data_IF_768894601910
#
_entry.id   IF_768894601910
#
_cell.length_a   1.000
_cell.length_b   1.000
_cell.length_c   1.000
_cell.angle_alpha   90.00
_cell.angle_beta   90.00
_cell.angle_gamma   90.00
#
_symmetry.space_group_name_H-M   'P 1'
#
loop_
_entity.id
_entity.type
_entity.pdbx_description
1 polymer ?
#
# COMPACT_ATOMS: atom_id res chain seq x y z
N UNK A 1 1.49 5.14 -26.35
CA UNK A 1 0.39 4.95 -25.50
C UNK A 1 0.47 5.65 -24.43
N UNK A 2 -0.87 6.63 -24.30
CA UNK A 2 -0.68 7.24 -22.82
C UNK A 2 -1.30 6.91 -22.00
N UNK A 3 -0.23 6.31 -21.26
CA UNK A 3 -0.46 5.95 -19.99
C UNK A 3 -1.39 6.94 -19.22
N UNK A 4 -2.19 6.58 -18.30
CA UNK A 4 -3.13 7.44 -17.46
C UNK A 4 -2.57 8.15 -16.40
N UNK A 5 -2.70 9.54 -16.45
CA UNK A 5 -2.18 10.14 -15.21
C UNK A 5 -2.25 9.50 -13.65
N UNK A 6 -1.14 9.55 -13.13
CA UNK A 6 -1.13 9.72 -11.74
C UNK A 6 -2.18 10.42 -10.90
N UNK A 7 -3.29 10.46 -10.75
CA UNK A 7 -4.58 11.47 -10.06
C UNK A 7 -3.94 11.81 -8.40
N UNK A 8 -3.20 12.74 -8.25
CA UNK A 8 -2.86 13.38 -7.06
C UNK A 8 -3.63 14.35 -6.08
N UNK A 9 -4.12 13.97 -5.12
CA UNK A 9 -4.66 15.21 -3.79
C UNK A 9 -3.51 15.85 -3.13
N UNK A 10 -3.03 16.98 -3.06
CA UNK A 10 -2.57 17.70 -2.28
C UNK A 10 -2.96 17.91 -0.65
N UNK A 11 -2.56 17.93 0.36
CA UNK A 11 -3.10 17.98 1.88
C UNK A 11 -1.95 18.74 2.72
N UNK A 12 -2.06 19.83 2.35
CA UNK A 12 -1.05 20.65 3.26
C UNK A 12 -1.81 22.18 3.83
N UNK A 13 -1.88 22.66 4.72
CA UNK A 13 -2.33 23.61 5.44
C UNK A 13 -1.32 25.08 5.08
N UNK A 14 -0.20 24.62 4.61
CA UNK A 14 0.69 26.26 4.40
C UNK A 14 0.63 26.67 2.81
N UNK A 15 -0.20 27.30 2.62
CA UNK A 15 -0.63 27.92 1.12
C UNK A 15 0.79 28.07 0.64
N UNK A 16 2.31 28.57 1.04
CA UNK A 16 3.40 28.67 -0.08
C UNK A 16 4.04 27.03 -0.68
N UNK A 17 3.99 26.55 0.48
CA UNK A 17 4.51 24.98 0.54
C UNK A 17 2.99 24.12 -0.81
N UNK A 18 1.58 24.16 -0.32
CA UNK A 18 1.04 23.94 -1.32
C UNK A 18 0.65 24.25 -2.50
N UNK A 19 1.00 25.67 -2.89
CA UNK A 19 1.85 26.09 -4.52
C UNK A 19 2.74 25.55 -5.37
N UNK A 20 4.08 25.75 -4.54
CA UNK A 20 4.96 25.04 -5.02
C UNK A 20 4.97 23.52 -5.12
N UNK A 21 4.12 22.36 -4.20
CA UNK A 21 3.80 21.33 -5.02
C UNK A 21 3.03 21.44 -5.96
N UNK A 22 2.15 22.13 -6.24
CA UNK A 22 1.31 22.16 -7.10
C UNK A 22 1.74 22.69 -8.68
N UNK A 23 2.98 23.31 -8.27
CA UNK A 23 3.45 23.90 -9.57
C UNK A 23 4.49 22.73 -9.99
N UNK A 24 5.14 22.14 -8.71
CA UNK A 24 5.86 21.24 -9.17
C UNK A 24 5.58 20.10 -10.03
N UNK A 25 4.46 19.44 -9.63
CA UNK A 25 3.72 18.75 -10.05
C UNK A 25 2.91 18.63 -11.53
N UNK A 26 2.49 19.94 -11.47
CA UNK A 26 1.94 20.55 -13.05
C UNK A 26 2.76 20.39 -14.20
N UNK A 27 4.24 20.71 -13.54
CA UNK A 27 5.96 20.36 -14.55
C UNK A 27 5.58 18.90 -14.85
N UNK A 28 4.94 17.96 -14.46
CA UNK A 28 5.95 16.31 -14.88
C UNK A 28 4.54 15.60 -15.26
N UNK A 29 4.99 15.19 -16.90
CA UNK A 29 4.11 14.79 -17.81
C UNK A 29 3.44 13.24 -16.94
N UNK A 30 2.53 13.25 -16.92
CA UNK A 30 1.65 11.56 -16.27
C UNK A 30 1.30 11.67 -14.56
N UNK A 31 1.84 13.26 -14.26
CA UNK A 31 1.05 13.29 -12.90
C UNK A 31 -0.24 14.15 -13.44
N UNK A 32 -1.24 14.38 -12.57
CA UNK A 32 -2.31 15.24 -12.62
C UNK A 32 -2.71 15.67 -10.96
N UNK A 33 -2.79 16.91 -10.74
CA UNK A 33 -3.03 17.26 -9.22
C UNK A 33 -4.48 18.06 -9.89
N UNK A 34 -5.67 16.54 -8.59
CA UNK A 34 -7.23 16.93 -9.05
C UNK A 34 -7.87 17.36 -7.81
N UNK A 35 -7.28 17.51 -6.73
CA UNK A 35 -7.69 18.45 -5.87
C UNK A 35 -6.25 19.13 -4.79
N UNK A 36 -7.25 19.47 -3.85
CA UNK A 36 -6.23 20.37 -2.94
C UNK A 36 -6.69 20.58 -1.47
N UNK A 37 -6.98 20.48 -0.39
CA UNK A 37 -6.89 20.74 0.70
C UNK A 37 -5.91 21.21 1.97
N UNK A 38 -6.64 21.26 2.57
CA UNK A 38 -5.83 22.86 4.14
C UNK A 38 -6.09 21.89 5.46
N UNK A 39 -7.24 20.69 5.42
CA UNK A 39 -7.66 19.97 6.16
C UNK A 39 -8.16 19.16 6.48
N UNK A 40 -8.76 18.25 7.50
CA UNK A 40 -9.55 16.93 7.08
C UNK A 40 -10.62 17.18 6.56
N UNK A 41 -11.73 17.63 6.55
CA UNK A 41 -12.63 18.28 6.26
C UNK A 41 -12.52 18.49 4.51
N UNK A 42 -11.78 19.10 3.78
CA UNK A 42 -11.48 19.48 2.52
C UNK A 42 -10.52 18.00 2.54
N UNK A 43 -10.14 17.35 2.50
CA UNK A 43 -9.37 15.90 2.30
C UNK A 43 -10.06 15.29 2.01
N UNK A 44 -11.89 15.33 2.70
CA UNK A 44 -12.91 14.07 2.47
C UNK A 44 -13.56 14.46 1.12
N UNK A 45 -14.16 15.55 1.51
CA UNK A 45 -14.45 16.50 0.33
C UNK A 45 -14.02 15.86 -1.12
N UNK A 46 -12.67 16.11 -1.19
CA UNK A 46 -11.60 16.01 -2.39
C UNK A 46 -11.87 14.30 -2.99
N UNK A 47 -11.98 13.41 -1.78
CA UNK A 47 -11.67 12.06 -1.85
C UNK A 47 -13.17 11.78 -2.39
N UNK A 48 -14.27 12.08 -1.96
CA UNK A 48 -15.49 11.68 -2.31
C UNK A 48 -15.78 12.13 -3.86
N UNK A 49 -15.32 13.52 -3.67
CA UNK A 49 -15.50 13.88 -5.11
C UNK A 49 -14.29 13.46 -6.35
N UNK A 50 -13.31 13.17 -6.36
CA UNK A 50 -12.37 13.15 -6.90
C UNK A 50 -12.16 11.64 -7.22
N UNK A 51 -11.91 10.82 -5.99
CA UNK A 51 -11.40 9.74 -5.74
C UNK A 51 -9.60 9.99 -6.25
N UNK A 52 -8.49 10.58 -5.98
CA UNK A 52 -7.13 10.22 -6.48
C UNK A 52 -6.79 8.95 -6.40
N UNK A 53 -5.54 8.71 -6.81
CA UNK A 53 -4.51 7.66 -6.97
C UNK A 53 -4.16 7.59 -5.46
N UNK A 54 -3.53 8.97 -5.11
CA UNK A 54 -2.60 9.60 -4.27
C UNK A 54 -2.91 10.54 -3.51
N UNK A 55 -2.42 10.34 -2.12
CA UNK A 55 -2.81 12.12 -1.24
C UNK A 55 -1.12 11.95 -1.09
N UNK A 56 -0.70 13.19 -1.33
CA UNK A 56 0.36 13.90 -0.71
C UNK A 56 -0.04 14.43 0.88
N UNK A 57 0.22 14.13 1.94
CA UNK A 57 -0.32 14.47 3.55
C UNK A 57 0.88 15.30 3.75
N UNK A 58 0.92 16.47 4.36
CA UNK A 58 1.98 16.92 5.20
C UNK A 58 0.97 16.30 6.46
N UNK A 59 1.75 15.55 7.37
CA UNK A 59 1.71 15.28 9.03
C UNK A 59 0.96 16.41 9.74
N UNK A 60 1.33 17.75 9.93
CA UNK A 60 0.93 18.43 10.95
C UNK A 60 0.17 19.61 9.92
N UNK A 61 -1.25 19.30 10.19
CA UNK A 61 -2.55 20.46 9.52
C UNK A 61 -2.82 21.47 10.52
N UNK A 62 -2.47 22.39 10.66
CA UNK A 62 -2.66 23.01 11.74
C UNK A 62 -2.68 22.31 13.29
N UNK A 63 -3.52 22.51 14.21
CA UNK A 63 -3.47 21.67 15.27
C UNK A 63 -4.00 20.06 15.18
N UNK A 64 -4.13 19.35 14.03
CA UNK A 64 -4.56 18.61 13.86
C UNK A 64 -3.29 17.71 13.20
N UNK A 65 -3.05 16.36 13.33
CA UNK A 65 -2.15 15.47 13.07
C UNK A 65 -3.11 14.81 11.91
N UNK A 66 -2.66 14.86 10.68
CA UNK A 66 -3.42 14.14 9.30
C UNK A 66 -2.85 12.29 9.79
N UNK A 67 -2.31 11.98 10.72
CA UNK A 67 -2.31 10.69 10.69
C UNK A 67 -3.31 9.71 11.11
N UNK A 68 -4.12 10.95 12.21
CA UNK A 68 -5.13 10.82 12.84
C UNK A 68 -6.85 10.25 12.23
N UNK A 69 -6.69 10.56 11.01
CA UNK A 69 -7.69 10.28 9.79
C UNK A 69 -7.12 9.80 8.57
N UNK A 70 -5.71 9.75 8.86
CA UNK A 70 -5.15 8.78 7.30
C UNK A 70 -6.07 7.58 7.19
N UNK A 71 -5.94 6.78 7.93
CA UNK A 71 -6.72 5.32 7.68
C UNK A 71 -7.81 5.46 6.98
N UNK A 72 -9.25 6.17 7.23
CA UNK A 72 -10.21 6.62 7.46
C UNK A 72 -10.41 6.83 6.05
N UNK A 73 -9.06 8.03 5.35
CA UNK A 73 -9.23 8.69 3.93
C UNK A 73 -8.65 7.58 3.13
N UNK A 74 -7.89 7.07 3.68
CA UNK A 74 -7.34 5.75 2.49
C UNK A 74 -8.53 4.67 2.07
N UNK A 75 -9.22 4.27 2.91
CA UNK A 75 -10.31 3.71 2.64
C UNK A 75 -11.20 3.71 1.61
N UNK A 76 -11.22 5.40 1.64
CA UNK A 76 -12.87 6.19 0.76
C UNK A 76 -12.47 5.44 -0.68
N UNK A 77 -11.32 6.34 -0.84
CA UNK A 77 -11.49 5.84 -2.57
C UNK A 77 -9.72 4.80 -3.03
N UNK A 78 -9.63 4.20 -1.90
CA UNK A 78 -8.19 3.07 -2.15
C UNK A 78 -7.59 3.57 -2.58
N UNK A 79 -6.83 4.51 -2.48
CA UNK A 79 -5.67 5.51 -2.78
C UNK A 79 -4.45 5.23 -1.94
N UNK A 80 -3.30 5.48 -2.30
CA UNK A 80 -1.98 5.11 -1.37
C UNK A 80 -1.81 6.77 -0.96
N UNK A 81 -0.52 6.90 -0.08
CA UNK A 81 -0.91 8.21 0.42
C UNK A 81 1.41 7.87 1.07
N UNK A 82 1.32 9.09 0.93
CA UNK A 82 2.67 9.63 0.88
C UNK A 82 2.64 10.81 2.11
N UNK A 83 3.03 10.25 2.95
CA UNK A 83 3.40 11.53 4.03
C UNK A 83 4.25 12.54 3.53
N UNK A 84 4.43 14.08 4.01
CA UNK A 84 5.67 15.05 4.13
C UNK A 84 5.92 15.28 5.04
N UNK A 85 7.20 15.40 5.74
CA UNK A 85 7.51 15.98 6.70
C UNK A 85 8.49 16.99 6.89
N UNK A 86 8.49 18.28 7.68
CA UNK A 86 9.48 18.44 8.25
C UNK A 86 10.48 18.23 9.23
N UNK A 87 10.18 17.07 10.29
CA UNK A 87 10.71 16.50 10.82
C UNK A 87 11.56 14.92 10.54
N UNK A 88 11.87 14.79 11.72
CA UNK A 88 12.50 13.36 11.93
C UNK A 88 11.95 12.83 13.19
N UNK A 89 10.91 12.79 13.46
CA UNK A 89 10.25 12.39 14.36
C UNK A 89 9.71 11.28 14.53
N UNK A 90 10.47 10.18 15.01
CA UNK A 90 10.03 8.64 14.66
C UNK A 90 9.01 8.57 15.05
N UNK A 91 8.68 8.68 16.18
CA UNK A 91 7.15 7.86 16.65
C UNK A 91 6.18 8.68 15.93
N UNK A 92 5.74 9.66 15.18
CA UNK A 92 5.29 10.60 14.20
C UNK A 92 5.32 9.55 12.73
N UNK A 93 6.25 9.08 12.43
CA UNK A 93 6.61 8.96 11.24
C UNK A 93 6.13 7.60 10.86
N UNK A 94 6.39 6.53 12.50
CA UNK A 94 6.06 5.25 12.83
C UNK A 94 4.04 5.24 12.78
N UNK A 95 3.87 5.94 13.06
CA UNK A 95 2.25 6.40 13.66
C UNK A 95 1.45 6.41 11.93
N UNK A 96 2.26 7.10 11.38
CA UNK A 96 1.87 7.03 10.02
C UNK A 96 1.95 5.75 9.25
N UNK A 97 3.66 5.40 8.97
CA UNK A 97 3.00 4.01 8.40
C UNK A 97 1.95 3.01 8.97
N UNK A 98 1.66 3.01 10.70
CA UNK A 98 0.83 2.23 10.80
C UNK A 98 -0.77 2.73 10.60
N UNK A 99 -0.36 3.81 10.16
CA UNK A 99 -1.98 4.05 9.15
C UNK A 99 -2.24 3.89 8.06
N UNK A 100 -1.16 3.56 7.60
CA UNK A 100 -1.24 2.94 6.28
C UNK A 100 -0.72 4.04 5.11
N UNK A 101 0.08 4.55 5.59
CA UNK A 101 1.12 5.61 4.48
C UNK A 101 1.98 4.53 4.23
N UNK A 102 2.01 4.61 2.43
CA UNK A 102 2.84 4.19 1.86
C UNK A 102 4.11 4.85 1.53
N UNK A 103 4.23 5.82 1.91
CA UNK A 103 5.96 6.58 1.62
C UNK A 103 5.90 7.77 3.00
N UNK A 104 6.93 8.01 2.82
CA UNK A 104 7.79 9.60 3.53
C UNK A 104 8.68 10.27 2.68
N UNK A 105 8.48 11.38 2.48
CA UNK A 105 9.45 12.23 2.17
C UNK A 105 9.56 13.24 3.14
N UNK A 106 10.75 13.83 3.32
CA UNK A 106 11.33 14.92 4.11
C UNK A 106 11.08 16.24 2.99
N UNK A 107 10.16 17.13 3.58
CA UNK A 107 10.12 19.01 3.11
C UNK A 107 11.24 19.67 2.20
N UNK A 108 12.28 19.32 2.91
CA UNK A 108 13.74 19.65 2.53
C UNK A 108 14.32 18.79 1.60
N UNK A 109 13.92 17.60 1.01
CA UNK A 109 14.68 16.70 -0.12
C UNK A 109 14.20 17.45 -1.43
N UNK A 110 15.11 17.04 -2.31
CA UNK A 110 15.23 17.25 -3.62
C UNK A 110 13.54 17.34 -4.23
N UNK A 111 13.10 17.68 -4.95
CA UNK A 111 11.83 17.78 -6.01
C UNK A 111 12.02 16.67 -6.53
N UNK A 112 13.11 16.15 -7.25
CA UNK A 112 12.84 14.63 -7.93
C UNK A 112 13.19 13.45 -7.29
N UNK A 113 12.88 13.64 -5.78
CA UNK A 113 12.87 12.61 -4.92
C UNK A 113 11.15 12.93 -4.88
N UNK A 114 10.87 13.75 -4.65
CA UNK A 114 9.10 13.15 -3.89
C UNK A 114 8.44 12.99 -5.68
N UNK A 115 9.10 13.26 -6.67
CA UNK A 115 8.51 12.62 -8.10
C UNK A 115 8.86 11.10 -8.90
N UNK A 116 10.02 10.44 -8.10
CA UNK A 116 9.96 9.26 -8.13
C UNK A 116 9.67 8.40 -6.58
N UNK A 117 9.09 9.11 -5.80
CA UNK A 117 8.51 8.21 -4.75
C UNK A 117 6.69 8.06 -5.19
N UNK A 118 6.13 8.99 -5.37
CA UNK A 118 4.87 9.75 -6.08
C UNK A 118 5.04 8.33 -7.30
N UNK A 119 5.81 8.39 -7.89
CA UNK A 119 5.93 7.39 -9.36
C UNK A 119 5.94 6.15 -8.56
N UNK A 120 6.89 5.67 -7.77
CA UNK A 120 6.85 4.14 -7.01
C UNK A 120 5.96 3.87 -6.29
N UNK A 121 5.55 4.56 -5.39
CA UNK A 121 4.06 4.14 -4.30
C UNK A 121 2.88 3.84 -5.25
N UNK A 122 3.08 4.67 -6.24
CA UNK A 122 1.91 4.53 -7.82
C UNK A 122 2.20 2.69 -8.45
N UNK A 123 2.54 2.59 -8.37
CA UNK A 123 3.36 1.23 -8.83
C UNK A 123 3.34 0.10 -8.03
N UNK A 124 2.88 0.54 -6.35
CA UNK A 124 2.48 -0.46 -5.46
C UNK A 124 3.77 -0.67 -4.83
N UNK A 125 4.83 0.01 -4.80
CA UNK A 125 6.22 -0.32 -4.10
C UNK A 125 6.18 0.81 -2.76
N UNK A 126 6.75 0.47 -1.52
CA UNK A 126 6.85 1.47 -0.88
C UNK A 126 7.92 2.65 -0.91
N UNK A 127 7.89 3.75 -0.40
CA UNK A 127 9.08 4.34 -0.65
C UNK A 127 9.36 5.44 0.99
N UNK A 128 10.10 4.21 1.97
CA UNK A 128 10.88 4.90 2.89
C UNK A 128 12.29 4.36 2.99
N UNK A 129 12.79 5.14 3.99
CA UNK A 129 14.45 4.59 4.09
C UNK A 129 14.69 3.41 4.72
N UNK A 130 16.09 2.76 4.42
CA UNK A 130 16.19 1.49 5.30
C UNK A 130 16.24 1.45 6.90
N UNK A 131 16.39 2.42 7.40
CA UNK A 131 16.79 2.63 8.72
C UNK A 131 15.21 2.82 8.88
N UNK A 132 14.14 3.02 8.60
CA UNK A 132 12.97 3.37 9.19
C UNK A 132 12.25 2.12 8.86
N UNK A 133 12.61 1.44 7.99
CA UNK A 133 12.35 0.11 7.45
C UNK A 133 12.14 -0.89 8.95
N UNK A 134 13.55 -0.82 8.88
CA UNK A 134 13.96 -2.08 9.70
C UNK A 134 13.89 -1.17 11.24
N UNK A 135 13.46 0.17 12.23
CA UNK A 135 12.96 0.35 13.23
C UNK A 135 11.13 0.11 13.25
N UNK A 136 10.57 -0.10 12.18
CA UNK A 136 9.37 -0.14 12.17
C UNK A 136 9.34 -1.75 12.28
N UNK A 137 10.07 -2.63 11.76
CA UNK A 137 10.50 -4.44 11.89
C UNK A 137 9.99 -4.61 12.78
N UNK A 138 11.50 -3.98 14.00
CA UNK A 138 11.70 -4.61 15.31
C UNK A 138 10.79 -3.95 16.00
N UNK A 139 10.10 -2.85 16.27
CA UNK A 139 8.77 -2.76 17.02
C UNK A 139 7.33 -3.62 16.52
N UNK A 140 7.31 -3.97 15.61
CA UNK A 140 6.18 -5.23 15.43
C UNK A 140 6.36 -6.09 15.47
N UNK A 141 7.99 -6.46 15.98
CA UNK A 141 8.19 -8.08 16.16
C UNK A 141 7.95 -7.84 17.97
N UNK A 142 7.95 -6.78 18.43
CA UNK A 142 7.47 -6.42 19.93
C UNK A 142 6.44 -6.45 20.40
N UNK A 143 5.46 -6.38 19.59
CA UNK A 143 4.62 -5.72 19.88
C UNK A 143 3.76 -6.90 19.95
N UNK A 144 3.85 -8.11 18.85
CA UNK A 144 3.68 -9.27 18.51
C UNK A 144 3.94 -10.32 19.45
N UNK A 145 4.51 -10.55 20.32
CA UNK A 145 4.89 -11.49 21.50
C UNK A 145 3.69 -11.11 22.93
N UNK A 146 2.73 -10.45 22.56
CA UNK A 146 1.53 -10.56 23.35
C UNK A 146 -0.07 -10.60 23.07
N UNK A 147 0.08 -10.93 21.51
CA UNK A 147 -1.95 -10.91 20.72
C UNK A 147 -1.55 -11.94 20.10
N UNK A 148 -1.70 -13.47 20.57
CA UNK A 148 -1.96 -14.78 19.72
C UNK A 148 -3.49 -14.36 19.82
N UNK A 149 -4.21 -14.24 19.21
CA UNK A 149 -5.46 -14.77 18.69
C UNK A 149 -6.02 -15.61 17.62
N UNK A 150 -5.38 -16.81 17.83
CA UNK A 150 -5.06 -17.68 16.56
C UNK A 150 -6.35 -18.00 15.64
N UNK A 151 -7.64 -17.86 16.58
CA UNK A 151 -8.76 -18.79 15.81
C UNK A 151 -9.31 -17.54 14.64
N UNK A 152 -9.07 -16.31 15.39
CA UNK A 152 -9.25 -15.36 14.31
C UNK A 152 -8.27 -15.39 12.65
N UNK A 153 -7.41 -14.96 13.13
CA UNK A 153 -6.57 -15.30 12.29
C UNK A 153 -6.30 -16.06 10.75
N UNK A 154 -6.44 -17.65 11.87
CA UNK A 154 -7.20 -19.12 10.89
C UNK A 154 -8.14 -18.58 9.96
N UNK A 155 -9.41 -17.86 10.40
CA UNK A 155 -10.56 -17.77 9.60
C UNK A 155 -10.27 -16.61 8.33
N UNK A 156 -9.57 -15.56 8.91
CA UNK A 156 -9.00 -14.59 7.39
C UNK A 156 -8.62 -15.19 6.54
N UNK A 157 -7.72 -15.94 6.83
CA UNK A 157 -6.43 -16.78 6.28
C UNK A 157 -7.73 -17.81 4.94
N UNK A 158 -8.35 -18.32 5.67
CA UNK A 158 -9.19 -19.15 5.00
C UNK A 158 -10.05 -18.85 3.88
N UNK A 159 -10.50 -17.43 4.03
CA UNK A 159 -11.49 -16.40 3.56
C UNK A 159 -10.44 -16.12 2.31
N UNK A 160 -9.23 -16.46 1.87
CA UNK A 160 -8.60 -15.74 0.62
C UNK A 160 -9.13 -17.05 -0.05
N UNK A 161 -9.18 -16.47 -1.42
CA UNK A 161 -9.16 -18.02 -2.35
C UNK A 161 -7.94 -17.76 -3.01
N UNK A 162 -7.70 -18.86 -4.12
CA UNK A 162 -6.31 -19.51 -4.67
C UNK A 162 -5.44 -18.10 -5.37
N UNK A 163 -6.33 -17.48 -5.78
CA UNK A 163 -5.75 -16.50 -6.86
C UNK A 163 -5.66 -15.48 -5.69
N UNK A 164 -5.72 -14.95 -4.43
CA UNK A 164 -5.66 -14.24 -3.78
C UNK A 164 -3.98 -14.64 -2.86
N UNK A 165 -4.18 -16.15 -2.85
CA UNK A 165 -2.92 -16.66 -2.15
C UNK A 165 -1.81 -16.44 -2.79
N UNK A 166 -2.08 -16.88 -4.45
CA UNK A 166 -1.04 -16.71 -5.24
C UNK A 166 -0.35 -15.37 -5.18
N UNK A 167 -1.64 -14.18 -5.18
CA UNK A 167 -0.81 -12.84 -5.45
C UNK A 167 0.02 -12.48 -4.10
N UNK A 168 -0.57 -12.59 -2.93
CA UNK A 168 0.00 -12.76 -1.43
C UNK A 168 1.22 -13.39 -1.46
N UNK A 169 1.58 -14.64 -2.02
CA UNK A 169 2.80 -14.96 -2.10
C UNK A 169 3.85 -14.46 -2.93
N UNK A 170 3.37 -13.61 -4.32
CA UNK A 170 4.23 -12.75 -4.98
C UNK A 170 4.45 -11.58 -4.56
N UNK A 171 3.99 -10.91 -4.04
CA UNK A 171 4.13 -9.95 -3.05
C UNK A 171 4.81 -9.81 -1.78
N UNK A 172 5.04 -11.00 -0.89
CA UNK A 172 6.04 -11.17 0.07
C UNK A 172 7.29 -11.54 -1.28
N UNK A 173 7.69 -11.48 -1.97
CA UNK A 173 8.56 -11.76 -2.86
C UNK A 173 9.06 -10.29 -3.43
N UNK A 174 8.23 -9.12 -2.84
CA UNK A 174 8.86 -7.89 -3.27
C UNK A 174 8.70 -7.74 -4.95
N UNK A 175 7.83 -8.58 -4.97
CA UNK A 175 7.40 -8.46 -6.80
C UNK A 175 6.28 -6.72 -6.40
N UNK A 176 6.79 -5.91 -7.68
CA UNK A 176 5.71 -5.18 -7.82
C UNK A 176 4.36 -5.20 -8.28
N UNK A 177 3.02 -4.24 -8.42
CA UNK A 177 1.87 -4.80 -9.33
C UNK A 177 1.90 -5.51 -10.89
N UNK A 178 3.01 -4.22 -11.29
CA UNK A 178 2.87 -5.09 -12.55
C UNK A 178 3.81 -5.97 -13.25
N UNK A 179 4.43 -6.24 -12.36
CA UNK A 179 5.45 -7.77 -12.35
C UNK A 179 4.45 -9.03 -12.13
N UNK A 180 3.75 -8.71 -11.10
CA UNK A 180 2.23 -9.81 -10.67
C UNK A 180 1.31 -9.92 -11.61
N UNK A 181 0.98 -9.12 -12.21
CA UNK A 181 0.25 -8.86 -13.92
C UNK A 181 0.50 -9.57 -14.48
N UNK A 182 2.23 -9.28 -15.13
CA UNK A 182 2.82 -10.10 -16.08
C UNK A 182 2.84 -11.66 -15.39
N UNK A 183 3.48 -12.12 -14.16
CA UNK A 183 3.78 -13.12 -14.19
C UNK A 183 2.48 -14.16 -13.79
N UNK A 184 0.91 -13.61 -13.73
CA UNK A 184 -0.48 -13.98 -13.52
C UNK A 184 -1.07 -14.22 -15.03
N UNK A 185 -0.57 -13.58 -15.90
CA UNK A 185 -1.14 -13.61 -16.97
C UNK A 185 -2.55 -12.61 -17.26
N UNK A 186 -2.53 -11.28 -16.26
CA UNK A 186 -3.67 -10.46 -16.21
C UNK A 186 -3.16 -9.05 -16.10
N UNK A 187 -4.52 -8.33 -15.87
CA UNK A 187 -4.06 -7.28 -16.30
C UNK A 187 -3.80 -6.33 -14.71
N UNK A 188 -3.26 -5.34 -14.84
CA UNK A 188 -2.88 -4.34 -13.53
C UNK A 188 -4.07 -4.13 -12.60
N UNK A 189 -5.32 -3.65 -13.48
CA UNK A 189 -6.50 -3.35 -12.80
C UNK A 189 -6.63 -4.81 -12.00
N UNK A 190 -6.63 -5.81 -12.37
CA UNK A 190 -7.36 -6.80 -11.99
C UNK A 190 -6.19 -6.73 -10.93
N UNK A 191 -5.36 -7.52 -11.01
CA UNK A 191 -4.29 -7.01 -9.65
C UNK A 191 -4.62 -6.19 -8.90
N UNK A 192 -4.99 -4.97 -8.97
CA UNK A 192 -5.27 -3.99 -8.19
C UNK A 192 -6.79 -4.41 -6.97
N UNK A 193 -8.16 -5.15 -7.76
CA UNK A 193 -8.65 -4.89 -7.11
C UNK A 193 -8.38 -6.31 -6.34
N UNK A 194 -7.55 -7.53 -6.57
CA UNK A 194 -7.71 -8.48 -5.89
C UNK A 194 -7.01 -7.75 -4.77
N UNK A 195 -5.56 -7.14 -4.63
CA UNK A 195 -5.00 -6.65 -3.69
C UNK A 195 -6.04 -5.81 -2.39
N UNK A 196 -7.14 -4.71 -3.55
CA UNK A 196 -8.06 -4.49 -2.30
C UNK A 196 -8.86 -5.47 -1.27
N UNK A 197 -8.97 -6.57 -2.27
CA UNK A 197 -10.06 -7.76 -1.85
C UNK A 197 -8.80 -8.23 -0.29
N UNK A 198 -7.94 -9.14 -0.65
CA UNK A 198 -6.89 -8.78 0.37
C UNK A 198 -6.55 -8.06 1.24
N UNK A 199 -6.40 -6.98 1.40
CA UNK A 199 -6.74 -6.06 2.30
C UNK A 199 -7.53 -6.08 3.35
N UNK A 200 -8.75 -6.08 2.60
CA UNK A 200 -10.26 -6.12 3.63
C UNK A 200 -10.54 -7.60 4.28
N UNK A 201 -9.96 -8.42 3.55
CA UNK A 201 -10.16 -9.94 4.05
C UNK A 201 -9.01 -10.05 5.11
N UNK A 202 -7.81 -9.66 5.19
CA UNK A 202 -6.55 -9.96 6.14
C UNK A 202 -6.39 -8.87 7.09
N UNK A 203 -7.73 -7.88 6.96
CA UNK A 203 -7.58 -6.30 7.63
C UNK A 203 -6.14 -5.70 7.61
N UNK A 204 -5.76 -5.82 6.49
CA UNK A 204 -4.22 -4.94 6.41
C UNK A 204 -4.02 -3.84 5.77
N UNK A 205 -3.54 -2.49 5.98
CA UNK A 205 -4.14 -1.56 5.59
C UNK A 205 -2.99 -0.99 3.98
N UNK A 206 -2.41 -1.64 3.75
CA UNK A 206 -1.42 -1.60 2.82
C UNK A 206 -0.48 -2.68 2.00
N UNK A 207 -0.08 -2.73 0.98
CA UNK A 207 0.92 -3.88 0.61
C UNK A 207 2.27 -4.24 1.10
N UNK A 208 2.70 -3.54 2.43
CA UNK A 208 3.73 -3.60 3.30
C UNK A 208 3.12 -3.87 4.17
N UNK A 209 2.30 -4.16 4.65
CA UNK A 209 1.47 -4.44 6.27
C UNK A 209 1.24 -6.28 5.45
N UNK A 210 0.56 -6.18 4.15
CA UNK A 210 0.60 -7.47 3.87
C UNK A 210 1.93 -8.67 4.09
N UNK A 211 3.11 -8.13 2.96
CA UNK A 211 4.13 -8.89 3.11
C UNK A 211 4.68 -9.20 4.70
N UNK A 212 4.30 -8.25 5.76
CA UNK A 212 4.17 -8.69 7.14
C UNK A 212 3.90 -9.91 7.62
N UNK A 213 2.66 -9.60 7.22
CA UNK A 213 1.01 -10.62 7.63
C UNK A 213 1.52 -11.51 6.77
N UNK A 214 2.20 -12.02 5.65
CA UNK A 214 2.17 -13.26 4.75
C UNK A 214 3.62 -14.35 5.46
N UNK A 215 4.65 -13.11 6.31
CA UNK A 215 5.62 -14.30 6.04
C UNK A 215 5.18 -14.75 7.60
N UNK A 216 4.20 -13.76 8.64
CA UNK A 216 3.93 -14.12 9.79
C UNK A 216 3.59 -15.49 10.03
N UNK A 217 2.38 -15.59 8.85
CA UNK A 217 1.59 -16.79 8.61
C UNK A 217 1.84 -17.86 8.28
N UNK A 218 3.37 -17.72 6.94
CA UNK A 218 3.89 -18.75 6.41
C UNK A 218 3.07 -18.78 5.07
N UNK A 219 2.36 -17.29 4.32
CA UNK A 219 1.78 -17.08 3.40
C UNK A 219 2.86 -16.61 2.26
N UNK A 220 3.99 -16.61 2.46
CA UNK A 220 4.78 -16.21 1.38
C UNK A 220 5.91 -17.63 0.50
N UNK A 221 4.99 -18.60 1.24
CA UNK A 221 5.44 -19.84 -0.21
C UNK A 221 4.27 -20.09 -0.82
N UNK A 222 4.87 -20.19 -2.22
CA UNK A 222 3.54 -20.62 -3.21
C UNK A 222 3.13 -22.22 -3.10
N UNK A 223 1.56 -22.25 -2.86
CA UNK A 223 0.91 -23.40 -2.88
C UNK A 223 1.12 -24.21 -3.97
N UNK A 224 2.26 -25.23 -3.57
CA UNK A 224 2.42 -26.11 -4.49
C UNK A 224 0.99 -26.67 -5.24
N UNK A 225 1.33 -26.83 -6.42
CA UNK A 225 0.18 -27.75 -7.47
C UNK A 225 -0.10 -29.01 -6.23
N UNK A 226 -1.56 -28.91 -5.79
CA UNK A 226 -1.66 -30.69 -5.45
C UNK A 226 -1.75 -31.20 -6.62
N UNK A 227 -1.18 -32.13 -6.67
CA UNK A 227 -0.82 -33.43 -7.46
C UNK A 227 -2.56 -34.28 -7.32
N UNK A 228 -3.51 -33.87 -8.39
CA UNK A 228 -4.45 -35.15 -8.42
C UNK A 228 -3.98 -36.59 -9.11
N UNK A 229 -4.04 -37.17 -7.96
CA UNK A 229 -3.92 -38.28 -7.66
C UNK A 229 -5.36 -39.15 -8.68
N UNK A 230 -4.61 -39.15 -10.07
CA UNK A 230 -5.77 -39.47 -10.43
C UNK A 230 -4.84 -40.76 -11.86
N UNK A 231 -4.54 -41.47 -11.94
CA UNK A 231 -4.60 -42.79 -12.31
C UNK A 231 -3.54 -43.94 -11.84
N UNK A 232 -4.95 -44.59 -10.92
CA UNK A 232 -4.69 -46.03 -10.90
C UNK A 232 -4.43 -46.81 -12.06
N UNK A 233 -3.44 -47.42 -12.10
CA UNK A 233 -3.41 -48.54 -13.25
C UNK A 233 -3.82 -49.42 -12.82
N UNK A 234 -5.26 -50.32 -13.85
CA UNK A 234 -5.48 -51.74 -14.05
C UNK A 234 -4.16 -52.82 -13.74
N UNK A 235 -4.50 -53.11 -13.26
CA UNK A 235 -3.42 -55.19 -13.42
C UNK A 235 -4.34 -55.42 -14.66
N UNK A 236 -3.15 -55.49 -15.50
CA UNK A 236 -3.84 -56.93 -16.44
C UNK A 236 -3.50 -58.36 -16.42
N UNK A 237 -4.60 -58.92 -16.34
CA UNK A 237 -5.07 -59.90 -16.55
C UNK A 237 -4.05 -60.90 -17.89
N UNK A 238 -3.42 -61.73 -17.34
CA UNK A 238 -2.57 -62.77 -17.76
C UNK A 238 -3.66 -64.38 -18.08
N UNK A 239 -4.00 -64.50 -19.39
CA UNK A 239 -4.48 -65.91 -19.36
C UNK A 239 -3.14 -66.25 -20.90
#
# INVERSE_FOLDING_TARGET
>A
MTSTPIRVCIIEDHAIVRAGLRMLLASEPGIEVVGEAVDRKGAFEVAERECPNLFLVDIQLGSESAIDFLEELLKRCNASAILLTGTDKEDQIQRGIEAGASGLVFKGENPEVLIRAIERVHAGEAWFSRSLLSSALLRLRAVRSNRVNTDVEVTKIANLTGREREIVALVSTGLNRKRIAESLFVSDATVRNHLTSIFGKLDVPNQFELVFYAQRHGLDERPSPKLTAAHVARPAEHN
#
